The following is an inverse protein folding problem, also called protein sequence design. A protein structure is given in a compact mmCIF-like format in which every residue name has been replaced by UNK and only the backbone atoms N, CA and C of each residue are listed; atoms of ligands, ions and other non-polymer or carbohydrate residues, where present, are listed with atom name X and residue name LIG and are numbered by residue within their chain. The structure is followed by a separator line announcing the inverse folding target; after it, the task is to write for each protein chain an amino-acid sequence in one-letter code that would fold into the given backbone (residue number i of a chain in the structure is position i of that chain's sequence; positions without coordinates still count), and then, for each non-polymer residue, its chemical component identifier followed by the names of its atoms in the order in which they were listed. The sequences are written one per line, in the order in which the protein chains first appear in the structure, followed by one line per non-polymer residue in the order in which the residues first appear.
data_IF_211321936331
#
_entry.id   IF_211321936331
#
_cell.length_a   1.000
_cell.length_b   1.000
_cell.length_c   1.000
_cell.angle_alpha   90.00
_cell.angle_beta   90.00
_cell.angle_gamma   90.00
#
_symmetry.space_group_name_H-M   'P 1'
#
loop_
_entity.id
_entity.type
_entity.pdbx_description
1 polymer ?
#
# COMPACT_ATOMS: atom_id res chain seq x y z
N UNK A 1 -7.88 -17.48 -21.13
CA UNK A 1 -6.72 -17.14 -20.81
C UNK A 1 -6.55 -15.53 -20.57
N UNK A 2 -7.32 -15.02 -19.48
CA UNK A 2 -7.46 -13.88 -19.71
C UNK A 2 -6.61 -13.71 -18.18
N UNK A 3 -6.93 -14.63 -17.27
CA UNK A 3 -6.27 -14.29 -15.90
C UNK A 3 -4.88 -14.34 -15.72
N UNK A 4 -4.18 -14.15 -16.70
CA UNK A 4 -2.43 -14.17 -16.11
C UNK A 4 -1.82 -12.98 -16.46
N UNK A 5 -2.88 -11.77 -17.26
CA UNK A 5 -2.56 -10.49 -17.59
C UNK A 5 -2.44 -9.52 -16.11
N UNK A 6 -3.59 -9.99 -15.13
CA UNK A 6 -4.02 -9.36 -14.10
C UNK A 6 -2.71 -9.69 -12.94
N UNK A 7 -1.85 -10.76 -13.27
CA UNK A 7 -1.11 -11.04 -12.31
C UNK A 7 0.35 -10.48 -12.01
N UNK A 8 0.62 -9.36 -12.74
CA UNK A 8 1.77 -8.96 -12.28
C UNK A 8 1.88 -7.62 -11.08
N UNK A 9 0.32 -7.24 -11.18
CA UNK A 9 0.37 -5.97 -10.05
C UNK A 9 0.01 -6.64 -8.88
N UNK A 10 0.01 -7.04 -8.09
CA UNK A 10 -0.96 -7.72 -6.87
C UNK A 10 -0.57 -7.03 -5.95
N UNK A 11 0.34 -6.10 -5.08
CA UNK A 11 0.51 -4.89 -4.24
C UNK A 11 -0.43 -3.84 -4.38
N UNK A 12 -0.90 -3.46 -3.74
CA UNK A 12 -1.96 -2.22 -2.85
C UNK A 12 -0.67 -1.11 -2.33
N UNK A 13 -0.16 -0.32 -2.36
CA UNK A 13 0.47 0.68 -1.61
C UNK A 13 -0.27 2.04 -1.57
N UNK A 14 -1.18 2.01 -0.43
CA UNK A 14 -1.76 3.38 0.43
C UNK A 14 -1.06 4.11 0.93
N UNK A 15 -0.65 5.61 0.71
CA UNK A 15 -0.09 6.76 0.72
C UNK A 15 -1.18 7.34 1.67
N UNK A 16 -0.77 7.96 3.06
CA UNK A 16 -1.58 8.17 3.98
C UNK A 16 -1.02 9.52 3.79
N UNK A 17 -2.75 10.98 4.01
CA UNK A 17 -2.44 12.06 3.74
C UNK A 17 -1.33 12.78 4.74
N UNK A 18 -1.43 14.47 4.70
CA UNK A 18 -0.52 14.94 5.70
C UNK A 18 -1.40 15.06 6.77
N UNK A 19 -0.79 15.01 8.20
CA UNK A 19 -0.95 14.77 9.31
C UNK A 19 -1.65 13.51 9.75
N UNK A 20 -1.78 12.63 8.91
CA UNK A 20 -2.20 10.94 9.23
C UNK A 20 -1.66 10.08 9.34
N UNK A 21 -2.01 9.16 9.47
CA UNK A 21 -0.91 7.28 9.53
C UNK A 21 -2.26 6.34 9.30
N UNK A 22 -0.94 5.47 9.05
CA UNK A 22 -1.53 3.82 9.17
C UNK A 22 -2.90 3.20 9.36
N UNK A 23 -2.98 4.61 10.88
CA UNK A 23 -4.71 3.89 11.65
C UNK A 23 -5.55 5.12 11.01
N UNK A 24 -5.49 5.71 9.94
CA UNK A 24 -6.44 6.06 9.11
C UNK A 24 -7.72 5.00 9.19
N UNK A 25 -8.93 6.01 8.80
CA UNK A 25 -10.41 4.52 9.01
C UNK A 25 -10.08 4.50 7.42
N UNK A 26 -9.87 5.23 7.22
CA UNK A 26 -9.41 4.74 5.17
C UNK A 26 -8.18 3.34 5.06
N UNK A 27 -7.39 3.71 5.40
CA UNK A 27 -6.56 2.28 5.86
C UNK A 27 -6.84 1.19 5.86
N UNK A 28 -7.16 1.20 7.63
CA UNK A 28 -8.04 0.31 8.34
C UNK A 28 -9.08 -0.71 7.76
N UNK A 29 -9.99 0.69 7.11
CA UNK A 29 -11.20 0.15 5.91
C UNK A 29 -10.51 -1.10 4.75
N UNK A 30 -9.44 -0.26 4.23
CA UNK A 30 -9.00 -1.36 3.13
C UNK A 30 -8.28 -2.04 3.74
N UNK A 31 -6.80 -2.16 4.47
CA UNK A 31 -6.62 -3.47 5.38
C UNK A 31 -7.52 -4.62 5.40
N UNK A 32 -8.44 -4.27 6.15
CA UNK A 32 -9.97 -5.16 6.62
C UNK A 32 -10.52 -6.17 5.38
N UNK A 33 -10.94 -5.27 4.24
CA UNK A 33 -11.55 -5.94 2.78
C UNK A 33 -10.21 -6.25 2.15
N UNK A 34 -8.84 -6.29 2.36
CA UNK A 34 -8.33 -7.14 1.59
C UNK A 34 -7.75 -8.43 2.48
N UNK A 35 -7.93 -8.30 4.05
CA UNK A 35 -7.74 -9.23 4.81
C UNK A 35 -9.35 -10.29 4.71
N UNK A 36 -10.17 -10.31 4.50
CA UNK A 36 -11.02 -10.80 4.09
C UNK A 36 -11.25 -11.71 3.23
N UNK A 37 -10.54 -11.04 2.44
CA UNK A 37 -10.24 -11.65 0.61
C UNK A 37 -9.14 -12.42 0.50
N UNK A 38 -8.42 -12.85 1.68
CA UNK A 38 -7.32 -13.48 1.64
C UNK A 38 -6.19 -12.41 1.37
N UNK A 39 -6.18 -11.33 0.96
CA UNK A 39 -5.36 -10.35 -0.05
C UNK A 39 -4.25 -9.75 1.30
N UNK A 40 -4.19 -10.08 2.43
CA UNK A 40 -3.52 -9.06 3.29
C UNK A 40 -1.77 -9.16 3.21
N UNK A 41 -1.61 -9.79 2.16
CA UNK A 41 0.24 -10.34 2.11
C UNK A 41 0.27 -8.72 1.18
N UNK A 42 -0.41 -8.48 0.28
CA UNK A 42 -0.51 -8.03 -0.84
C UNK A 42 -1.04 -6.23 -0.34
N UNK A 43 -1.05 -5.80 0.74
CA UNK A 43 -1.41 -3.85 1.26
C UNK A 43 -0.14 -3.62 1.88
N UNK A 44 0.60 -2.87 1.32
CA UNK A 44 1.42 -1.90 2.16
C UNK A 44 0.86 -0.47 2.51
N UNK A 45 0.85 -0.27 3.68
CA UNK A 45 0.91 1.17 4.71
C UNK A 45 1.43 1.30 5.34
N UNK A 46 2.48 2.15 5.55
CA UNK A 46 3.57 2.22 6.92
C UNK A 46 3.74 4.01 6.90
N UNK A 47 3.88 4.55 7.74
CA UNK A 47 4.33 5.63 8.14
C UNK A 47 5.14 6.59 7.36
N UNK A 48 4.69 7.76 6.63
CA UNK A 48 4.73 8.34 6.07
C UNK A 48 6.14 9.61 7.08
N UNK A 49 7.31 9.71 6.84
CA UNK A 49 8.12 10.76 6.44
C UNK A 49 7.05 12.13 6.49
N UNK A 50 7.18 13.21 7.90
CA UNK A 50 7.03 14.92 7.18
C UNK A 50 7.46 14.83 5.90
N UNK A 51 8.73 14.79 5.79
CA UNK A 51 9.43 15.32 5.10
C UNK A 51 9.28 14.53 3.52
N UNK A 52 8.53 15.74 2.80
CA UNK A 52 7.68 14.82 0.95
C UNK A 52 9.04 14.41 0.16
N UNK A 53 9.99 14.45 0.21
CA UNK A 53 11.40 13.82 -0.62
C UNK A 53 11.59 12.66 0.05
N UNK A 54 11.28 12.48 1.64
CA UNK A 54 11.64 10.97 2.29
C UNK A 54 10.59 10.16 2.00
N UNK A 55 9.02 10.66 1.84
CA UNK A 55 8.45 9.78 2.08
C UNK A 55 7.80 9.45 0.52
N UNK A 56 8.17 9.77 -0.71
CA UNK A 56 8.60 9.61 -2.05
C UNK A 56 9.74 8.64 -1.63
N UNK A 57 10.46 8.91 -1.53
CA UNK A 57 11.93 7.84 -1.23
C UNK A 57 11.24 6.55 -0.77
N UNK A 58 10.28 6.61 0.68
CA UNK A 58 10.07 5.18 1.43
C UNK A 58 9.34 4.59 0.11
N UNK A 59 8.17 4.98 -0.66
CA UNK A 59 7.31 4.93 -1.89
C UNK A 59 7.67 4.09 -2.94
N UNK A 60 8.78 4.76 -3.15
CA UNK A 60 9.48 4.31 -4.55
C UNK A 60 10.40 3.27 -4.17
N UNK A 61 10.86 2.87 -2.59
CA UNK A 61 11.62 1.44 -2.33
C UNK A 61 11.13 0.45 -2.34
N UNK A 62 9.41 0.75 -2.03
CA UNK A 62 8.47 -0.29 -1.71
C UNK A 62 7.84 -0.53 -2.96
N UNK A 63 7.74 -0.22 -3.87
CA UNK A 63 7.23 -0.12 -5.12
C UNK A 63 8.25 -1.12 -5.91
N UNK A 64 9.71 -0.68 -5.74
CA UNK A 64 11.02 -1.29 -6.32
C UNK A 64 10.55 -2.89 -5.64
N UNK A 65 10.50 -3.36 -4.43
CA UNK A 65 10.41 -4.35 -3.64
C UNK A 65 9.44 -5.04 -3.90
N UNK A 66 8.60 -4.61 -4.59
CA UNK A 66 7.01 -5.69 -4.80
C UNK A 66 6.89 -5.69 -6.56
N UNK A 67 7.71 -4.98 -7.48
CA UNK A 67 7.79 -5.32 -8.67
C UNK A 67 8.37 -6.71 -9.24
#
# INVERSE_FOLDING_TARGET
MVRTLIEAHKMIVYLHGFRSAPASIKAQALKARMTERGLADRFWCEQLPVSPRAAIALAEAEIARAR
#
